data_IF_059875565565
#
_entry.id   IF_059875565565
#
_cell.length_a   1.000
_cell.length_b   1.000
_cell.length_c   1.000
_cell.angle_alpha   90.00
_cell.angle_beta   90.00
_cell.angle_gamma   90.00
#
_symmetry.space_group_name_H-M   'P 1'
#
loop_
_entity.id
_entity.type
_entity.pdbx_description
1 polymer ?
#
# COMPACT_ATOMS: atom_id res chain seq x y z
N UNK A 1 -6.28 18.21 -17.08
CA UNK A 1 -5.79 16.77 -16.79
C UNK A 1 -6.43 16.27 -15.24
N UNK A 2 -7.39 15.78 -15.20
CA UNK A 2 -8.04 16.35 -13.65
C UNK A 2 -6.96 15.54 -12.82
N UNK A 3 -6.11 15.81 -11.85
CA UNK A 3 -5.27 15.00 -10.77
C UNK A 3 -6.41 14.55 -10.15
N UNK A 4 -6.11 12.67 -9.51
CA UNK A 4 -7.02 12.23 -8.27
C UNK A 4 -6.33 13.42 -6.72
N UNK A 5 -7.56 13.06 -6.26
CA UNK A 5 -7.09 13.38 -4.67
C UNK A 5 -6.20 12.38 -4.29
N UNK A 6 -4.63 12.90 -3.69
CA UNK A 6 -3.74 12.10 -3.40
C UNK A 6 -4.67 11.72 -1.41
N UNK A 7 -4.52 9.95 -1.16
CA UNK A 7 -4.88 9.77 0.23
C UNK A 7 -3.24 9.65 0.68
N UNK A 8 -2.69 10.63 1.67
CA UNK A 8 -1.63 10.47 2.11
C UNK A 8 -1.70 9.87 3.45
N UNK A 9 -0.55 9.08 4.03
CA UNK A 9 -0.70 8.23 5.18
C UNK A 9 -1.90 7.34 5.45
N UNK A 10 -2.47 6.50 4.59
CA UNK A 10 -3.18 5.14 4.01
C UNK A 10 -2.19 4.23 4.26
N UNK A 11 -3.01 3.53 5.08
CA UNK A 11 -2.16 2.30 5.54
C UNK A 11 -2.20 1.31 4.30
N UNK A 12 -0.67 0.36 3.82
CA UNK A 12 -0.64 -0.70 3.56
C UNK A 12 0.16 -1.63 3.92
N UNK A 13 -0.80 -2.66 3.65
CA UNK A 13 -0.37 -3.86 3.82
C UNK A 13 -0.14 -5.02 3.21
N UNK A 14 1.00 -5.56 2.90
CA UNK A 14 1.48 -6.91 1.88
C UNK A 14 1.52 -8.44 2.78
N UNK A 15 0.83 -8.91 1.94
CA UNK A 15 0.23 -10.08 2.59
C UNK A 15 1.59 -11.29 1.49
N UNK A 16 1.68 -12.27 1.47
CA UNK A 16 2.76 -13.04 0.65
C UNK A 16 1.65 -13.95 0.29
N UNK A 17 2.12 -15.30 -0.65
CA UNK A 17 1.24 -16.23 -1.10
C UNK A 17 0.36 -17.12 -0.70
N UNK A 18 0.64 -17.02 1.12
CA UNK A 18 0.23 -18.10 1.73
C UNK A 18 -0.98 -16.99 2.65
N UNK A 19 -0.83 -15.57 2.10
CA UNK A 19 -1.84 -14.87 3.03
C UNK A 19 -1.21 -14.09 4.35
N UNK A 20 0.15 -14.19 4.85
CA UNK A 20 0.70 -13.68 6.12
C UNK A 20 0.58 -12.41 5.97
N UNK A 21 1.12 -11.70 6.74
CA UNK A 21 1.48 -10.43 7.10
C UNK A 21 3.04 -10.92 6.87
N UNK A 22 3.44 -9.82 5.51
CA UNK A 22 4.68 -9.85 5.93
C UNK A 22 5.33 -8.64 5.76
N UNK A 23 4.94 -7.39 5.37
CA UNK A 23 5.32 -5.67 5.66
C UNK A 23 3.93 -4.93 5.76
N UNK A 24 4.54 -3.97 6.95
CA UNK A 24 3.11 -2.32 6.77
C UNK A 24 3.92 -1.17 5.65
N UNK A 25 3.41 -0.56 5.18
CA UNK A 25 3.67 0.97 5.00
C UNK A 25 2.63 2.07 4.99
N UNK A 26 2.93 2.72 4.72
CA UNK A 26 1.93 4.14 4.49
C UNK A 26 2.12 5.02 3.28
N UNK A 27 1.17 5.41 2.71
CA UNK A 27 2.05 6.67 1.62
C UNK A 27 2.39 7.97 1.96
N UNK A 28 2.83 8.10 0.83
CA UNK A 28 3.58 9.63 1.24
C UNK A 28 2.58 10.56 1.18
N UNK A 29 2.60 12.02 0.82
CA UNK A 29 1.94 13.36 0.66
C UNK A 29 1.00 13.45 -0.87
N UNK A 30 1.78 12.96 -1.76
CA UNK A 30 1.56 12.36 -3.25
C UNK A 30 0.87 11.13 -3.15
N UNK A 31 0.36 10.67 -2.55
CA UNK A 31 -0.25 9.37 -2.43
C UNK A 31 0.47 7.98 -3.44
N UNK A 32 1.64 7.63 -3.13
CA UNK A 32 2.56 6.84 -3.43
C UNK A 32 3.21 5.86 -2.20
N UNK A 33 3.56 4.60 -2.55
CA UNK A 33 4.34 3.74 -1.78
C UNK A 33 5.23 3.38 -2.49
N UNK A 34 6.56 3.14 -1.98
CA UNK A 34 7.56 2.19 -3.06
C UNK A 34 7.90 0.98 -2.16
N UNK A 35 7.94 -0.08 -2.15
CA UNK A 35 7.98 -1.18 -1.88
C UNK A 35 9.52 -2.35 -2.30
N UNK A 36 10.63 -2.19 -1.68
CA UNK A 36 11.78 -3.35 -2.49
C UNK A 36 10.96 -4.39 -2.02
N UNK A 37 10.77 -5.43 -3.03
CA UNK A 37 10.38 -7.51 -2.86
C UNK A 37 11.78 -8.10 -3.25
N UNK A 38 11.51 -9.04 -2.94
CA UNK A 38 11.94 -10.80 -3.75
C UNK A 38 11.12 -10.88 -4.75
N UNK A 39 11.63 -11.95 -5.71
CA UNK A 39 10.52 -12.27 -6.87
C UNK A 39 9.71 -13.18 -5.90
N UNK A 40 8.21 -13.14 -6.40
CA UNK A 40 7.24 -13.67 -5.36
C UNK A 40 5.56 -13.32 -5.98
N UNK A 41 5.31 -13.90 -5.55
CA UNK A 41 3.49 -12.99 -5.23
C UNK A 41 3.39 -13.05 -4.18
N UNK A 42 2.25 -11.54 -4.20
CA UNK A 42 2.25 -11.02 -3.36
C UNK A 42 0.43 -10.15 -2.99
N UNK A 43 -0.19 -10.29 -2.06
CA UNK A 43 -1.44 -9.62 -1.85
C UNK A 43 -1.53 -7.64 -1.17
N UNK A 44 -1.71 -6.83 -1.69
CA UNK A 44 -1.16 -5.74 -1.79
C UNK A 44 -2.84 -4.91 -1.01
N UNK A 45 -3.08 -5.17 0.33
CA UNK A 45 -3.97 -4.29 0.91
C UNK A 45 -4.09 -2.66 0.97
N UNK A 46 -4.65 -1.97 0.86
CA UNK A 46 -4.99 -0.95 1.12
C UNK A 46 -6.02 -0.16 1.71
N UNK A 47 -5.42 0.55 3.53
CA UNK A 47 -6.64 0.66 4.33
C UNK A 47 -7.06 2.07 4.09
N UNK A 48 -7.70 2.75 3.76
CA UNK A 48 -8.08 3.72 3.93
C UNK A 48 -9.22 4.10 4.96
N UNK A 49 -8.82 4.71 6.41
CA UNK A 49 -10.35 5.36 6.73
C UNK A 49 -11.08 5.89 6.11
N UNK A 50 -12.16 6.01 5.95
CA UNK A 50 -13.44 6.58 4.77
C UNK A 50 -13.66 7.88 6.52
N UNK A 51 -12.91 9.04 6.26
CA UNK A 51 -13.51 9.97 6.69
C UNK A 51 -14.49 10.32 7.02
#
# INVERSE_FOLDING_TARGET
MKKGNPLPNTDVHVLDADGKYIRTAKTDEDGYVTLTMGAGEYTVVVINEEG
#
